data_IF_312441481430
#
_entry.id   IF_312441481430
#
_cell.length_a   1.000
_cell.length_b   1.000
_cell.length_c   1.000
_cell.angle_alpha   90.00
_cell.angle_beta   90.00
_cell.angle_gamma   90.00
#
_symmetry.space_group_name_H-M   'P 1'
#
loop_
_entity.id
_entity.type
_entity.pdbx_description
1 polymer ?
#
# COMPACT_ATOMS: atom_id res chain seq x y z
N UNK A 1 -28.43 0.11 -24.60
CA UNK A 1 -27.82 0.45 -23.82
C UNK A 1 -27.07 0.42 -22.25
N UNK A 2 -26.42 1.91 -22.37
CA UNK A 2 -25.43 0.69 -21.23
C UNK A 2 -25.86 1.03 -19.96
N UNK A 3 -25.43 0.28 -18.81
CA UNK A 3 -26.19 0.01 -17.50
C UNK A 3 -24.81 0.40 -16.42
N UNK A 4 -23.56 1.02 -16.90
CA UNK A 4 -22.54 1.07 -16.26
C UNK A 4 -21.93 2.73 -16.66
N UNK A 5 -21.75 3.18 -15.96
CA UNK A 5 -21.03 4.63 -15.83
C UNK A 5 -19.47 4.58 -15.28
N UNK A 6 -18.68 4.18 -16.72
CA UNK A 6 -17.09 3.77 -15.98
C UNK A 6 -16.60 5.18 -15.79
N UNK A 7 -16.03 4.89 -14.40
CA UNK A 7 -15.04 5.80 -13.80
C UNK A 7 -13.78 6.17 -14.74
N UNK A 8 -13.59 7.80 -15.34
CA UNK A 8 -12.73 7.93 -16.46
C UNK A 8 -11.19 8.06 -15.56
N UNK A 9 -10.08 7.36 -16.29
CA UNK A 9 -8.96 7.42 -15.49
C UNK A 9 -8.21 8.56 -16.10
N UNK A 10 -7.35 9.52 -15.54
CA UNK A 10 -6.68 10.03 -15.61
C UNK A 10 -6.00 9.69 -17.26
N UNK A 11 -5.15 11.27 -17.73
CA UNK A 11 -4.53 10.35 -19.08
C UNK A 11 -3.20 9.95 -18.26
N UNK A 12 -2.53 8.77 -19.62
CA UNK A 12 -1.62 7.65 -19.20
C UNK A 12 -0.23 8.71 -18.80
N UNK A 13 -0.14 8.26 -16.83
CA UNK A 13 0.52 9.38 -16.26
C UNK A 13 1.98 8.17 -16.27
N UNK A 14 2.48 7.13 -15.99
CA UNK A 14 3.05 6.21 -16.59
C UNK A 14 3.16 4.90 -17.22
N UNK A 15 4.01 4.19 -17.82
CA UNK A 15 4.20 3.17 -17.94
C UNK A 15 5.16 2.04 -17.31
N UNK A 16 4.98 1.08 -16.55
CA UNK A 16 5.60 0.53 -16.09
C UNK A 16 5.54 -0.99 -16.88
N UNK A 17 7.37 -1.39 -16.39
CA UNK A 17 7.91 -2.61 -17.32
C UNK A 17 8.45 -3.29 -16.53
N UNK A 18 9.05 -4.60 -17.28
CA UNK A 18 9.57 -5.48 -15.98
C UNK A 18 11.00 -4.92 -15.43
N UNK A 19 11.58 -3.87 -15.95
CA UNK A 19 12.36 -3.42 -14.98
C UNK A 19 12.04 -1.88 -14.26
N UNK A 20 10.94 -1.74 -13.88
CA UNK A 20 9.75 -0.72 -12.73
C UNK A 20 10.00 -1.22 -11.55
N UNK A 21 10.64 -0.84 -10.39
CA UNK A 21 10.35 -0.49 -9.22
C UNK A 21 9.08 0.14 -9.01
N UNK A 22 8.56 -0.47 -7.44
CA UNK A 22 7.08 0.21 -7.36
C UNK A 22 6.98 0.06 -5.38
N UNK A 23 6.97 1.20 -4.80
CA UNK A 23 6.54 1.04 -3.36
C UNK A 23 5.06 1.47 -3.27
N UNK A 24 4.71 0.84 -2.15
CA UNK A 24 2.77 1.34 -2.27
C UNK A 24 3.02 1.53 -0.42
N UNK A 25 1.95 2.60 -0.10
CA UNK A 25 1.92 2.94 1.48
C UNK A 25 0.62 3.18 1.78
N UNK A 26 -0.13 2.23 2.60
CA UNK A 26 -1.39 2.69 2.95
C UNK A 26 -2.22 1.89 3.87
N UNK A 27 -3.50 2.56 3.85
CA UNK A 27 -4.65 1.30 4.60
C UNK A 27 -4.49 -0.54 3.88
N UNK A 28 -5.02 -1.09 4.53
CA UNK A 28 -5.40 -2.63 4.14
C UNK A 28 -5.56 -2.96 2.55
N UNK A 29 -6.53 -1.73 2.33
CA UNK A 29 -6.65 -2.08 1.14
C UNK A 29 -5.59 -1.83 0.10
N UNK A 30 -4.40 -0.87 0.02
CA UNK A 30 -3.11 -0.49 -0.03
C UNK A 30 -2.68 -1.50 -0.09
N UNK A 31 -2.53 -2.30 0.80
CA UNK A 31 -1.42 -3.73 1.15
C UNK A 31 -1.76 -4.44 0.24
N UNK A 32 -3.65 -4.71 0.23
CA UNK A 32 -4.32 -5.69 -0.49
C UNK A 32 -4.12 -5.98 -2.23
N UNK A 33 -3.96 -4.65 -2.93
CA UNK A 33 -3.47 -4.16 -4.01
C UNK A 33 -2.04 -4.30 -4.07
N UNK A 34 -1.21 -3.96 -3.44
CA UNK A 34 0.44 -4.00 -3.21
C UNK A 34 0.68 -5.39 -3.70
N UNK A 35 0.11 -6.23 -3.22
CA UNK A 35 0.03 -7.57 -3.07
C UNK A 35 0.00 -8.26 -4.58
N UNK A 36 -1.41 -7.89 -4.98
CA UNK A 36 -1.49 -8.26 -6.29
C UNK A 36 -0.51 -7.71 -6.84
N UNK A 37 -0.14 -6.41 -6.81
CA UNK A 37 1.20 -5.94 -7.93
C UNK A 37 2.35 -6.60 -7.61
N UNK A 38 2.61 -7.02 -6.62
CA UNK A 38 3.77 -8.11 -6.43
C UNK A 38 3.87 -9.27 -7.13
N UNK A 39 2.46 -9.57 -6.84
CA UNK A 39 2.47 -10.89 -7.80
C UNK A 39 2.06 -10.74 -9.11
N UNK A 40 1.75 -9.91 -9.76
CA UNK A 40 1.94 -9.18 -11.06
C UNK A 40 3.19 -9.50 -11.42
N UNK A 41 4.21 -8.32 -10.78
CA UNK A 41 5.35 -8.28 -11.34
C UNK A 41 6.70 -8.74 -11.46
N UNK A 42 7.96 -8.26 -11.36
CA UNK A 42 8.83 -9.44 -11.43
C UNK A 42 9.62 -9.40 -9.72
N UNK A 43 10.40 -10.48 -9.30
CA UNK A 43 10.19 -10.73 -7.76
C UNK A 43 10.91 -9.65 -7.07
N UNK A 44 10.58 -8.71 -6.43
CA UNK A 44 11.57 -7.86 -5.43
C UNK A 44 11.50 -6.29 -6.36
N UNK A 45 10.49 -6.36 -7.42
CA UNK A 45 10.08 -5.09 -7.71
C UNK A 45 9.15 -4.48 -7.53
N UNK A 46 8.55 -5.10 -6.00
CA UNK A 46 7.27 -4.27 -4.96
C UNK A 46 7.98 -4.35 -4.03
N UNK A 47 7.66 -3.14 -3.18
CA UNK A 47 7.64 -2.69 -2.15
C UNK A 47 6.38 -3.08 -1.58
N UNK A 48 5.95 -3.46 -0.93
CA UNK A 48 4.50 -3.53 0.03
C UNK A 48 4.66 -2.79 1.47
N UNK A 49 4.02 -1.45 1.95
CA UNK A 49 3.37 -0.71 2.98
C UNK A 49 4.51 -1.06 4.04
N UNK A 50 6.03 -0.71 3.65
CA UNK A 50 7.10 -0.89 4.68
C UNK A 50 7.04 -1.13 6.02
N UNK A 51 6.05 0.26 6.79
CA UNK A 51 6.19 0.36 7.93
C UNK A 51 4.63 -0.45 7.96
N UNK A 52 4.14 -1.43 7.89
CA UNK A 52 2.61 -2.11 7.62
C UNK A 52 1.55 -1.30 7.12
N UNK A 53 0.35 -1.20 7.68
CA UNK A 53 -0.95 -0.51 7.14
C UNK A 53 -1.10 0.97 8.20
N UNK A 54 -0.83 1.78 7.07
CA UNK A 54 -0.70 3.21 7.73
C UNK A 54 -2.28 3.80 6.85
N UNK A 55 -3.48 4.35 7.47
CA UNK A 55 -4.31 5.00 7.84
C UNK A 55 -4.40 6.35 6.87
N UNK A 56 -3.68 7.46 7.79
CA UNK A 56 -4.01 8.88 7.64
C UNK A 56 -2.89 9.48 7.47
N UNK A 57 -2.84 10.31 6.42
CA UNK A 57 -1.55 11.24 6.13
C UNK A 57 -0.49 11.67 6.57
N UNK A 58 -0.76 11.93 8.24
CA UNK A 58 0.37 12.07 9.05
C UNK A 58 1.20 11.33 9.77
N UNK A 59 0.61 9.51 9.51
CA UNK A 59 1.64 8.56 9.95
C UNK A 59 1.97 8.16 8.57
N UNK A 60 1.36 8.66 7.10
CA UNK A 60 2.64 7.80 5.67
C UNK A 60 3.35 8.99 5.78
N UNK A 61 3.11 10.67 6.02
CA UNK A 61 4.09 11.27 6.42
C UNK A 61 5.54 11.44 7.26
N UNK A 62 5.31 10.59 8.42
CA UNK A 62 6.44 10.04 8.88
C UNK A 62 7.17 8.83 8.31
N UNK A 63 6.14 7.81 8.04
CA UNK A 63 7.17 6.59 7.04
C UNK A 63 8.07 7.38 6.04
N UNK A 64 7.48 8.65 5.32
CA UNK A 64 8.05 9.27 4.13
C UNK A 64 9.23 9.87 4.68
N UNK A 65 9.75 10.59 5.61
CA UNK A 65 10.26 11.67 6.41
C UNK A 65 11.45 10.13 6.86
N UNK A 66 11.16 9.49 7.55
CA UNK A 66 11.60 8.26 8.17
C UNK A 66 12.82 8.00 6.94
N UNK A 67 12.67 7.67 5.82
CA UNK A 67 13.04 6.99 4.54
C UNK A 67 13.88 7.83 3.80
N UNK A 68 13.48 9.31 3.95
CA UNK A 68 14.39 10.50 3.47
C UNK A 68 15.65 11.26 4.02
N UNK A 69 15.31 10.84 5.42
CA UNK A 69 16.59 11.08 6.64
C UNK A 69 17.86 10.04 6.26
N UNK A 70 18.60 10.74 6.95
CA UNK A 70 19.67 9.48 6.91
C UNK A 70 19.64 8.88 8.02
N UNK A 71 19.94 7.55 8.07
CA UNK A 71 19.78 6.65 8.93
C UNK A 71 20.04 7.19 10.20
N UNK A 72 18.99 7.01 11.04
CA UNK A 72 18.82 7.34 12.30
C UNK A 72 18.95 6.50 13.51
N UNK A 73 19.41 6.49 14.90
CA UNK A 73 18.97 5.83 15.93
C UNK A 73 17.67 5.24 16.43
N UNK A 74 17.70 4.37 17.10
CA UNK A 74 15.90 3.55 16.83
C UNK A 74 16.10 4.66 18.48
N UNK A 75 14.68 5.17 17.64
CA UNK A 75 13.63 5.82 18.94
C UNK A 75 13.25 5.28 19.95
N UNK A 76 13.74 4.59 20.72
CA UNK A 76 13.80 3.37 22.00
C UNK A 76 12.49 4.25 22.82
N UNK A 77 12.19 5.84 23.07
CA UNK A 77 11.26 6.07 23.47
C UNK A 77 9.82 6.26 22.99
N UNK A 78 9.37 5.52 21.89
CA UNK A 78 8.18 5.29 21.25
C UNK A 78 8.26 3.98 20.96
N UNK A 79 9.21 3.04 21.92
CA UNK A 79 9.37 1.66 21.81
C UNK A 79 8.50 1.16 23.30
N UNK A 80 7.76 0.20 23.36
CA UNK A 80 7.02 0.06 24.52
C UNK A 80 6.65 -1.81 24.79
N UNK A 81 6.46 -2.41 25.83
CA UNK A 81 5.78 -3.53 25.91
C UNK A 81 4.05 -3.47 26.15
N UNK A 82 3.85 -4.37 25.48
CA UNK A 82 2.55 -4.75 25.27
C UNK A 82 1.59 -5.62 26.59
N UNK A 83 0.67 -5.37 26.64
CA UNK A 83 0.63 -6.38 27.59
C UNK A 83 0.18 -7.96 27.23
N UNK A 84 0.43 -8.20 26.08
CA UNK A 84 0.42 -9.67 25.76
C UNK A 84 2.14 -9.83 25.88
N UNK A 85 2.70 -9.01 26.68
CA UNK A 85 4.65 -8.90 26.41
C UNK A 85 5.27 -8.95 25.36
N UNK A 86 4.75 -8.35 24.30
CA UNK A 86 5.88 -8.49 23.04
C UNK A 86 5.91 -6.69 23.39
N UNK A 87 7.09 -6.80 22.62
CA UNK A 87 7.56 -5.32 21.96
C UNK A 87 7.04 -4.83 20.77
N UNK A 88 6.42 -3.00 20.90
CA UNK A 88 5.82 -3.12 19.97
C UNK A 88 6.39 -1.37 19.63
N UNK A 89 6.61 -1.03 18.57
CA UNK A 89 6.73 0.52 18.38
C UNK A 89 5.76 1.74 17.79
N UNK A 90 5.37 2.69 18.41
CA UNK A 90 4.12 3.50 17.95
C UNK A 90 3.65 3.96 16.37
N UNK A 91 5.18 4.34 15.95
CA UNK A 91 5.12 4.49 14.43
C UNK A 91 5.11 3.11 13.62
N UNK A 92 5.21 1.82 13.89
CA UNK A 92 4.99 0.81 13.08
C UNK A 92 3.76 -0.04 13.12
N UNK A 93 3.40 -1.43 12.20
CA UNK A 93 1.77 -2.20 12.62
C UNK A 93 2.52 -3.14 13.68
N UNK A 94 1.47 -3.77 14.20
CA UNK A 94 1.69 -4.93 15.24
C UNK A 94 2.23 -5.67 14.79
N UNK A 95 2.09 -5.90 13.53
CA UNK A 95 2.94 -6.96 12.62
C UNK A 95 4.62 -7.65 12.80
N UNK A 96 5.09 -5.73 13.78
CA UNK A 96 6.27 -5.90 13.60
C UNK A 96 7.24 -6.46 14.91
N UNK A 97 6.29 -6.42 15.33
CA UNK A 97 6.51 -6.82 16.97
C UNK A 97 7.48 -7.91 17.11
N UNK A 98 8.39 -7.73 18.85
CA UNK A 98 9.03 -8.60 18.90
C UNK A 98 9.07 -9.32 20.82
N UNK A 99 10.18 -10.22 20.57
CA UNK A 99 9.93 -10.46 21.87
C UNK A 99 10.55 -9.63 23.36
N UNK A 100 11.66 -8.85 22.85
CA UNK A 100 12.15 -7.83 23.68
C UNK A 100 12.75 -6.93 22.54
N UNK A 101 13.10 -5.51 23.22
CA UNK A 101 13.06 -3.86 22.79
C UNK A 101 14.68 -4.42 21.98
N UNK A 102 15.59 -4.67 21.94
CA UNK A 102 16.28 -5.13 21.06
C UNK A 102 16.52 -5.96 19.98
N UNK A 103 15.39 -7.17 19.89
CA UNK A 103 14.76 -7.55 18.74
C UNK A 103 14.19 -6.61 18.11
N UNK A 104 13.35 -5.95 18.35
CA UNK A 104 12.32 -4.54 18.29
C UNK A 104 13.42 -4.18 17.19
N UNK A 105 14.26 -3.19 17.76
CA UNK A 105 15.23 -2.19 17.52
C UNK A 105 15.68 -3.12 16.01
N UNK A 106 16.46 -4.31 15.84
CA UNK A 106 17.07 -4.77 14.82
C UNK A 106 16.20 -4.83 13.81
N UNK A 107 15.09 -5.68 14.26
CA UNK A 107 14.13 -6.17 12.88
C UNK A 107 13.44 -4.67 12.55
N UNK A 108 13.73 -3.20 13.33
CA UNK A 108 12.70 -2.33 12.54
C UNK A 108 13.91 -1.61 12.02
N UNK A 109 15.17 -1.40 12.41
CA UNK A 109 16.00 -1.13 11.23
C UNK A 109 16.53 -1.81 10.17
N UNK A 110 16.59 -3.15 10.30
CA UNK A 110 16.55 -3.77 9.03
C UNK A 110 15.40 -3.52 8.15
N UNK A 111 14.30 -3.44 8.28
CA UNK A 111 13.39 -3.00 7.60
C UNK A 111 13.43 -1.76 7.33
N UNK A 112 13.68 -0.84 7.74
CA UNK A 112 13.78 0.64 7.54
C UNK A 112 14.69 0.53 5.95
N UNK A 113 16.06 -0.17 6.52
CA UNK A 113 17.15 0.06 5.50
C UNK A 113 17.14 -0.92 3.90
N UNK A 114 16.05 -1.67 4.03
CA UNK A 114 15.48 -2.45 2.92
C UNK A 114 14.48 -1.37 2.21
N UNK A 115 13.62 -0.77 3.08
CA UNK A 115 12.39 0.02 2.34
C UNK A 115 12.96 1.27 1.83
N UNK A 116 14.27 1.80 2.30
CA UNK A 116 14.91 3.10 1.58
C UNK A 116 15.84 2.64 0.09
N UNK A 117 16.39 1.05 0.21
CA UNK A 117 17.06 0.73 -0.89
C UNK A 117 15.55 0.51 -1.82
N UNK A 118 14.58 0.39 -1.40
CA UNK A 118 13.31 0.23 -1.83
C UNK A 118 13.14 1.30 -2.80
N UNK A 119 12.74 1.97 -2.10
CA UNK A 119 11.93 3.84 -2.82
C UNK A 119 13.10 4.18 -3.18
N UNK A 120 14.75 4.25 -2.96
CA UNK A 120 15.29 4.73 -4.32
C UNK A 120 15.62 4.33 -5.85
N UNK A 121 15.34 2.88 -5.53
CA UNK A 121 15.10 2.13 -6.85
C UNK A 121 13.65 2.23 -7.68
N UNK A 122 12.54 2.94 -7.14
CA UNK A 122 11.56 2.64 -7.04
C UNK A 122 10.83 4.32 -7.89
N UNK A 123 10.50 3.83 -9.27
CA UNK A 123 10.47 5.00 -9.97
C UNK A 123 8.41 5.45 -10.11
N UNK A 124 7.76 4.63 -9.09
CA UNK A 124 6.33 4.81 -8.49
C UNK A 124 6.43 4.75 -7.04
N UNK A 125 5.92 5.79 -6.55
CA UNK A 125 5.26 5.59 -4.93
C UNK A 125 3.91 5.46 -4.92
N UNK A 126 3.08 4.50 -4.78
CA UNK A 126 1.15 4.62 -4.78
C UNK A 126 0.84 4.90 -3.51
N UNK A 127 0.30 6.13 -3.11
CA UNK A 127 -0.25 6.43 -1.99
C UNK A 127 -1.41 6.37 -1.84
N UNK A 128 -1.89 5.56 -0.53
CA UNK A 128 -3.69 5.33 -0.22
C UNK A 128 -3.54 6.02 0.89
N UNK A 129 -4.51 7.01 0.72
CA UNK A 129 -5.15 7.35 2.28
C UNK A 129 -6.74 7.27 1.94
N UNK A 130 -6.91 6.86 3.54
CA UNK A 130 -7.88 6.64 3.97
C UNK A 130 -9.07 7.04 5.31
N UNK A 131 -8.74 8.03 5.70
CA UNK A 131 -9.22 8.95 6.90
C UNK A 131 -8.12 9.65 7.38
N UNK A 132 -8.55 11.12 7.94
CA UNK A 132 -7.97 12.69 8.57
C UNK A 132 -8.19 12.54 10.24
N UNK A 133 -8.32 10.75 10.32
CA UNK A 133 -8.40 10.85 11.65
C UNK A 133 -7.26 10.38 12.17
N UNK A 134 -6.61 11.27 12.98
CA UNK A 134 -5.26 10.80 13.89
C UNK A 134 -5.37 9.95 15.45
N UNK A 135 -4.35 9.14 15.94
CA UNK A 135 -4.23 9.24 17.33
C UNK A 135 -2.95 9.80 18.02
N UNK A 136 -2.64 10.41 18.97
CA UNK A 136 -1.81 11.26 19.22
C UNK A 136 -1.10 10.39 20.82
N UNK A 137 -0.55 10.01 21.42
CA UNK A 137 0.28 9.64 22.45
C UNK A 137 -0.09 10.73 23.31
N UNK A 138 -0.54 10.82 24.29
CA UNK A 138 -0.87 12.00 25.26
C UNK A 138 0.54 12.09 26.12
N UNK A 139 1.27 10.85 26.43
CA UNK A 139 2.05 11.21 27.21
C UNK A 139 3.61 10.99 26.70
N UNK A 140 3.53 11.77 25.15
CA UNK A 140 4.55 12.27 24.22
C UNK A 140 4.54 13.74 24.36
N UNK A 141 6.01 14.32 24.70
CA UNK A 141 6.26 15.28 24.74
C UNK A 141 6.03 15.94 23.02
N UNK A 142 6.22 15.59 22.60
CA UNK A 142 6.66 15.89 21.19
C UNK A 142 5.06 15.88 20.45
N UNK A 143 3.92 15.34 20.99
CA UNK A 143 2.56 15.06 20.72
C UNK A 143 2.61 14.36 19.14
N UNK A 144 3.28 13.05 19.60
CA UNK A 144 3.60 12.26 18.47
C UNK A 144 2.57 11.00 17.80
N UNK A 145 2.35 11.61 16.28
CA UNK A 145 0.77 11.24 15.91
C UNK A 145 1.30 9.46 15.71
N UNK A 146 0.45 8.39 16.45
CA UNK A 146 0.84 6.82 16.15
C UNK A 146 0.14 6.32 14.53
N UNK A 147 1.01 5.56 14.31
CA UNK A 147 0.66 4.63 13.37
C UNK A 147 -0.05 3.79 13.42
N UNK A 148 -0.45 2.82 14.97
CA UNK A 148 -1.30 2.32 14.99
C UNK A 148 -1.28 2.40 16.76
N UNK A 149 -2.69 2.39 17.35
CA UNK A 149 -3.07 2.19 18.67
C UNK A 149 -2.25 0.55 19.22
N UNK A 150 -2.38 -0.29 19.02
CA UNK A 150 -2.10 -1.57 19.02
C UNK A 150 -2.88 -2.60 20.07
N UNK A 151 -4.27 -2.05 20.07
CA UNK A 151 -5.39 -2.75 20.95
C UNK A 151 -5.26 -2.13 22.41
N UNK A 152 -4.03 -0.50 22.25
CA UNK A 152 -3.93 -0.24 23.78
C UNK A 152 -4.87 0.19 24.34
N UNK A 153 -5.10 1.03 25.58
CA UNK A 153 -6.64 1.57 26.24
C UNK A 153 -6.95 2.85 25.37
N UNK A 154 -7.99 3.25 24.87
CA UNK A 154 -8.35 4.53 24.27
C UNK A 154 -7.73 5.52 25.53
N UNK A 155 -7.87 5.61 26.50
CA UNK A 155 -6.98 6.81 27.42
C UNK A 155 -5.76 7.17 27.29
N UNK A 156 -4.98 6.55 26.80
CA UNK A 156 -3.59 6.54 26.28
C UNK A 156 -3.51 7.73 25.08
N UNK A 157 -4.55 7.81 24.36
CA UNK A 157 -4.69 8.55 22.94
C UNK A 157 -5.17 10.09 22.95
N UNK A 158 -4.72 10.87 22.41
CA UNK A 158 -6.03 12.04 22.06
C UNK A 158 -5.96 11.59 20.33
N UNK A 159 -7.42 11.56 19.90
CA UNK A 159 -8.11 11.37 18.89
C UNK A 159 -8.32 12.87 17.71
N UNK A 160 -7.81 13.08 16.82
CA UNK A 160 -7.78 14.40 16.38
C UNK A 160 -8.49 14.07 14.89
N UNK A 161 -8.77 15.31 14.16
CA UNK A 161 -9.39 15.19 12.73
C UNK A 161 -7.23 16.07 11.87
N UNK A 162 -6.93 15.83 11.50
CA UNK A 162 -5.90 16.18 10.44
C UNK A 162 -6.93 17.51 9.79
N UNK A 163 -5.92 19.21 10.42
CA UNK A 163 -6.32 20.06 8.90
C UNK A 163 -6.24 20.07 7.50
N UNK A 164 -6.43 20.24 6.61
CA UNK A 164 -6.23 20.04 5.64
C UNK A 164 -5.06 20.64 5.38
N UNK A 165 -4.98 21.98 5.45
CA UNK A 165 -3.77 23.07 5.33
C UNK A 165 -2.79 22.57 6.05
N UNK A 166 -2.75 22.05 7.21
CA UNK A 166 -1.57 21.71 7.48
C UNK A 166 -0.96 20.21 6.99
N UNK A 167 -1.96 19.69 6.72
CA UNK A 167 -1.47 18.44 5.41
C UNK A 167 -0.90 19.08 4.26
N UNK A 168 -1.30 19.68 3.48
CA UNK A 168 -0.97 20.14 2.04
C UNK A 168 0.44 20.70 2.75
N UNK A 169 0.90 21.94 3.73
CA UNK A 169 2.26 22.45 3.87
C UNK A 169 3.29 21.35 4.30
N UNK A 170 3.01 20.01 4.54
CA UNK A 170 3.57 18.70 5.29
C UNK A 170 4.09 18.32 4.10
N UNK A 171 3.25 17.99 3.91
CA UNK A 171 2.87 17.22 2.10
C UNK A 171 3.72 18.02 1.16
N UNK A 172 3.86 19.19 1.11
CA UNK A 172 4.29 19.89 -0.36
C UNK A 172 5.90 19.57 -0.16
N UNK A 173 6.06 20.09 1.54
CA UNK A 173 7.62 20.26 1.55
C UNK A 173 8.19 18.59 1.75
N UNK A 174 7.12 17.50 2.17
CA UNK A 174 7.83 16.46 1.64
C UNK A 174 8.34 15.89 0.44
N UNK A 175 7.00 16.12 -0.34
CA UNK A 175 7.13 15.50 -1.79
C UNK A 175 8.62 16.23 -2.57
N UNK A 176 8.58 17.37 -2.23
CA UNK A 176 9.52 18.53 -2.95
C UNK A 176 11.28 17.85 -2.28
N UNK A 177 11.22 17.32 -0.71
CA UNK A 177 12.54 16.53 -0.95
C UNK A 177 12.61 14.95 -1.47
N UNK A 178 11.25 14.74 -1.34
CA UNK A 178 11.41 13.25 -2.48
C UNK A 178 11.83 13.56 -3.80
N UNK A 179 11.23 14.57 -4.32
CA UNK A 179 12.20 14.42 -5.59
C UNK A 179 13.05 15.22 -6.21
N UNK A 180 13.35 15.57 -4.57
CA UNK A 180 15.18 16.30 -5.25
C UNK A 180 15.91 14.90 -4.58
N UNK A 181 15.40 14.11 -3.91
CA UNK A 181 16.00 12.81 -3.44
C UNK A 181 16.36 11.54 -4.25
N UNK A 182 15.12 11.95 -4.94
CA UNK A 182 14.69 10.56 -6.15
C UNK A 182 14.36 11.22 -7.24
N UNK A 183 14.70 12.04 -8.56
CA UNK A 183 14.46 12.41 -9.44
C UNK A 183 13.55 11.81 -10.33
N UNK A 184 13.78 10.56 -10.24
CA UNK A 184 12.69 9.85 -11.28
C UNK A 184 11.47 9.17 -11.08
N UNK A 185 11.07 9.10 -9.40
CA UNK A 185 10.35 9.18 -8.43
C UNK A 185 8.53 9.73 -8.97
N UNK A 186 7.74 9.16 -9.35
CA UNK A 186 6.52 10.24 -9.66
C UNK A 186 6.08 9.23 -8.52
N UNK A 187 4.75 10.09 -7.83
CA UNK A 187 3.40 9.89 -6.62
C UNK A 187 2.11 9.31 -7.52
N UNK A 188 1.17 8.24 -7.36
CA UNK A 188 0.29 8.34 -7.58
C UNK A 188 -0.84 7.74 -5.85
N UNK A 189 -1.29 9.20 -6.07
CA UNK A 189 -2.34 9.07 -4.79
C UNK A 189 -3.76 8.54 -5.03
N UNK A 190 -4.26 7.83 -4.32
CA UNK A 190 -5.47 7.50 -4.44
C UNK A 190 -6.21 7.16 -2.87
N UNK A 191 -7.50 7.48 -2.94
CA UNK A 191 -8.22 7.08 -2.23
C UNK A 191 -9.17 5.33 -1.89
N UNK A 192 -8.53 5.17 -0.18
CA UNK A 192 -8.97 4.02 0.26
C UNK A 192 -10.71 3.76 -0.21
N UNK A 193 -11.80 2.79 -1.09
CA UNK A 193 -12.81 3.17 -0.90
C UNK A 193 -13.96 2.25 0.53
N UNK A 194 -12.59 2.17 1.63
CA UNK A 194 -13.42 1.37 2.75
C UNK A 194 -13.92 2.65 3.37
N UNK A 195 -15.25 2.04 3.67
CA UNK A 195 -16.39 3.34 4.39
C UNK A 195 -15.45 3.15 5.71
N UNK A 196 -15.51 4.26 6.52
CA UNK A 196 -14.96 4.07 7.97
C UNK A 196 -16.65 4.95 8.76
N UNK A 197 -16.88 4.09 9.08
CA UNK A 197 -18.27 4.07 9.51
C UNK A 197 -18.05 4.52 11.35
N UNK A 198 -17.20 4.81 11.98
CA UNK A 198 -16.49 4.86 13.63
C UNK A 198 -17.28 5.53 13.95
N UNK A 199 -17.05 6.79 12.96
CA UNK A 199 -17.94 8.26 13.29
C UNK A 199 -19.13 8.74 12.82
N UNK A 200 -20.29 7.58 11.71
CA UNK A 200 -21.00 7.97 10.98
C UNK A 200 -20.66 8.56 9.77
N UNK A 201 -21.58 7.85 8.81
CA UNK A 201 -21.27 7.75 7.77
C UNK A 201 -21.04 9.22 7.20
N UNK A 202 -21.60 10.41 7.91
CA UNK A 202 -21.57 11.86 7.45
C UNK A 202 -20.31 12.03 7.33
N UNK A 203 -19.60 11.78 8.69
CA UNK A 203 -17.78 12.25 9.15
C UNK A 203 -17.28 11.55 8.44
N UNK A 204 -18.15 10.34 7.73
CA UNK A 204 -16.86 9.16 6.89
C UNK A 204 -16.37 10.11 5.82
N UNK A 205 -18.04 10.71 5.03
CA UNK A 205 -17.86 11.62 3.94
C UNK A 205 -16.92 12.57 4.07
N UNK A 206 -16.93 13.52 5.02
CA UNK A 206 -16.46 15.38 5.12
C UNK A 206 -14.80 14.63 4.86
N UNK A 207 -14.62 13.15 5.96
CA UNK A 207 -13.24 12.96 5.77
C UNK A 207 -12.44 12.70 4.52
N UNK A 208 -12.98 11.72 3.97
CA UNK A 208 -13.16 11.29 2.12
C UNK A 208 -12.80 12.47 1.81
N UNK A 209 -13.95 13.64 1.79
CA UNK A 209 -13.84 14.77 1.03
C UNK A 209 -12.26 15.69 1.17
N UNK A 210 -12.11 15.63 2.42
CA UNK A 210 -10.69 16.39 3.06
C UNK A 210 -9.67 16.22 2.06
N UNK A 211 -9.70 15.30 2.19
CA UNK A 211 -8.57 13.84 1.40
C UNK A 211 -8.41 14.13 -0.14
N UNK A 212 -9.47 13.96 -0.90
CA UNK A 212 -9.79 14.31 -1.84
C UNK A 212 -9.01 15.81 -2.18
N UNK A 213 -9.55 16.67 -1.65
CA UNK A 213 -9.01 17.93 -1.57
C UNK A 213 -7.65 18.18 -1.58
N UNK A 214 -6.94 17.62 -0.63
CA UNK A 214 -5.92 17.38 -0.12
C UNK A 214 -4.82 16.72 -1.21
N UNK A 215 -5.57 15.68 -1.70
CA UNK A 215 -4.98 14.97 -3.10
C UNK A 215 -4.69 15.93 -4.36
N UNK A 216 -5.83 16.15 -4.53
CA UNK A 216 -6.02 17.47 -5.51
C UNK A 216 -5.48 18.61 -5.49
N UNK A 217 -4.89 19.17 -4.85
CA UNK A 217 -4.04 20.06 -4.09
C UNK A 217 -2.22 19.93 -4.75
N UNK A 218 -1.78 18.52 -4.08
CA UNK A 218 -0.79 18.16 -4.37
C UNK A 218 -0.63 17.63 -5.72
N UNK A 219 -1.83 17.54 -6.47
CA UNK A 219 -1.38 17.31 -7.64
C UNK A 219 -1.49 17.97 -8.49
N UNK A 220 -1.60 18.98 -8.06
CA UNK A 220 -2.12 20.74 -9.06
C UNK A 220 -0.07 21.35 -8.65
N UNK A 221 0.27 21.38 -7.51
CA UNK A 221 1.38 21.56 -7.07
C UNK A 221 2.58 20.67 -7.63
N UNK A 222 2.26 19.36 -8.03
CA UNK A 222 3.74 18.70 -8.90
C UNK A 222 2.95 17.99 -9.65
N UNK A 223 2.75 18.74 -11.13
CA UNK A 223 1.31 18.08 -12.20
C UNK A 223 2.20 16.99 -13.10
N UNK A 224 3.53 17.04 -13.22
CA UNK A 224 4.28 16.47 -14.08
C UNK A 224 4.78 14.94 -13.24
N UNK A 225 4.73 14.86 -11.72
CA UNK A 225 5.19 14.13 -10.73
C UNK A 225 4.16 13.35 -9.99
N UNK A 226 3.00 14.02 -9.66
CA UNK A 226 1.68 13.37 -9.10
C UNK A 226 0.61 13.28 -9.72
N UNK A 227 -0.26 12.09 -10.17
CA UNK A 227 -1.62 11.74 -10.37
C UNK A 227 -2.30 11.38 -9.20
N UNK A 228 -3.88 11.29 -9.64
CA UNK A 228 -4.96 10.61 -8.86
C UNK A 228 -5.25 9.21 -9.73
N UNK A 229 -5.43 8.48 -9.31
CA UNK A 229 -6.20 7.34 -9.36
C UNK A 229 -7.50 7.02 -8.38
N UNK A 230 -8.46 6.83 -9.34
CA UNK A 230 -9.74 6.85 -8.33
C UNK A 230 -10.54 6.04 -7.94
N UNK A 231 -9.72 5.18 -6.97
CA UNK A 231 -10.51 4.04 -6.63
C UNK A 231 -11.29 4.08 -5.95
N UNK A 232 -11.51 5.24 -5.26
CA UNK A 232 -12.90 5.40 -4.34
C UNK A 232 -14.12 5.41 -5.35
N UNK A 233 -14.18 6.26 -6.27
CA UNK A 233 -15.30 6.48 -7.50
C UNK A 233 -15.52 4.86 -7.92
N UNK A 234 -14.33 4.26 -8.13
CA UNK A 234 -15.08 3.14 -9.10
C UNK A 234 -15.56 1.94 -8.03
N UNK A 235 -15.05 1.94 -6.81
CA UNK A 235 -16.04 0.99 -6.15
C UNK A 235 -17.21 2.21 -5.36
N UNK A 236 -17.50 3.56 -5.50
CA UNK A 236 -18.75 3.96 -4.77
C UNK A 236 -19.95 4.38 -5.71
N UNK A 237 -18.86 4.77 -6.99
CA UNK A 237 -20.21 5.34 -7.99
C UNK A 237 -19.92 4.26 -9.55
N UNK A 238 -18.98 3.65 -9.73
CA UNK A 238 -18.74 2.55 -10.97
C UNK A 238 -19.40 1.40 -10.43
N UNK A 239 -19.18 0.68 -9.10
CA UNK A 239 -19.73 -0.60 -7.96
C UNK A 239 -20.50 -0.28 -7.54
N UNK A 240 -21.61 0.66 -7.76
CA UNK A 240 -22.53 1.42 -7.10
C UNK A 240 -23.71 0.11 -6.04
N UNK A 241 -23.10 -0.90 -5.42
CA UNK A 241 -23.92 -1.84 -5.44
C UNK A 241 -22.89 -2.73 -3.66
N UNK A 242 -24.09 -3.38 -2.84
CA UNK A 242 -23.68 -3.81 -1.54
C UNK A 242 -22.51 -5.57 -2.06
N UNK A 243 -23.10 -5.57 -2.74
CA UNK A 243 -22.53 -6.69 -3.51
C UNK A 243 -21.01 -7.12 -3.36
N UNK A 244 -20.07 -5.66 -3.56
CA UNK A 244 -18.95 -5.11 -3.36
C UNK A 244 -18.51 -4.81 -2.53
N UNK A 245 -19.00 -5.39 -1.44
CA UNK A 245 -18.26 -5.31 0.06
C UNK A 245 -18.89 -6.34 1.11
N UNK A 246 -17.25 -6.40 1.47
CA UNK A 246 -17.60 -8.03 2.62
C UNK A 246 -18.55 -8.07 3.49
N UNK A 247 -18.75 -9.11 4.49
CA UNK A 247 -19.73 -9.50 5.16
C UNK A 247 -19.65 -8.28 6.06
N UNK A 248 -18.82 -7.29 6.49
CA UNK A 248 -19.16 -6.52 7.23
C UNK A 248 -19.74 -4.81 6.45
N UNK A 249 -20.15 -4.84 5.61
CA UNK A 249 -20.65 -3.86 4.77
C UNK A 249 -19.97 -2.35 4.62
N UNK A 250 -18.58 -2.57 5.19
CA UNK A 250 -17.84 -1.30 5.39
C UNK A 250 -16.24 -1.73 4.11
N UNK A 251 -15.97 -3.14 3.80
CA UNK A 251 -14.71 -3.11 3.39
C UNK A 251 -15.34 -3.84 1.74
N UNK A 252 -14.19 -3.41 0.74
CA UNK A 252 -14.46 -3.96 -0.26
C UNK A 252 -14.63 -5.44 -0.39
N UNK A 253 -14.97 -6.46 -1.40
CA UNK A 253 -15.03 -7.37 -1.34
C UNK A 253 -14.06 -7.83 -2.12
N UNK A 254 -13.76 -9.20 -1.84
CA UNK A 254 -12.28 -9.64 -2.92
C UNK A 254 -12.30 -9.23 -4.56
N UNK A 255 -13.73 -8.93 -5.05
CA UNK A 255 -14.10 -9.12 -6.40
C UNK A 255 -13.77 -7.67 -6.60
N UNK A 256 -14.62 -6.59 -5.83
CA UNK A 256 -14.17 -5.10 -5.56
C UNK A 256 -12.89 -4.89 -6.03
N UNK A 257 -11.81 -5.32 -5.21
CA UNK A 257 -10.77 -4.85 -5.14
C UNK A 257 -9.99 -5.73 -6.39
N UNK A 258 -9.86 -6.95 -6.30
CA UNK A 258 -9.43 -7.27 -8.29
C UNK A 258 -9.84 -6.22 -9.08
N UNK A 259 -11.30 -6.09 -9.04
CA UNK A 259 -11.73 -4.79 -10.39
C UNK A 259 -10.97 -3.62 -10.39
N UNK A 260 -10.49 -3.19 -8.81
CA UNK A 260 -9.55 -1.81 -8.88
C UNK A 260 -8.69 -1.72 -9.83
N UNK A 261 -8.03 -3.27 -8.79
CA UNK A 261 -6.68 -3.64 -9.54
C UNK A 261 -6.83 -4.08 -10.98
N UNK A 262 -7.91 -4.35 -11.94
CA UNK A 262 -7.49 -4.77 -12.95
C UNK A 262 -7.51 -3.25 -13.89
N UNK A 263 -8.65 -2.16 -13.19
CA UNK A 263 -8.72 -1.16 -13.80
C UNK A 263 -7.05 -0.08 -13.74
N UNK A 264 -5.99 -0.13 -12.48
CA UNK A 264 -4.70 0.13 -12.59
C UNK A 264 -4.05 -0.46 -13.32
N UNK A 265 -4.32 -1.75 -13.40
CA UNK A 265 -3.31 -2.61 -14.15
C UNK A 265 -3.39 -2.01 -16.10
N UNK A 266 -4.59 -2.53 -16.20
CA UNK A 266 -4.57 -1.33 -17.80
C UNK A 266 -4.27 -0.51 -18.06
N UNK A 267 -4.30 0.50 -16.60
CA UNK A 267 -3.80 1.83 -17.12
C UNK A 267 -2.30 2.15 -16.75
N UNK A 268 -1.77 1.25 -16.31
CA UNK A 268 -0.51 1.48 -15.82
C UNK A 268 0.61 0.71 -16.84
N UNK A 269 0.33 -0.74 -16.93
CA UNK A 269 1.29 -1.28 -17.59
C UNK A 269 1.37 -1.59 -18.98
N UNK A 270 3.18 -1.62 -19.44
CA UNK A 270 2.68 -1.94 -20.47
C UNK A 270 2.69 -3.01 -21.23
N UNK A 271 2.33 -3.70 -22.59
CA UNK A 271 2.40 -4.79 -23.46
C UNK A 271 2.94 -6.23 -22.59
N UNK A 272 4.42 -5.80 -22.27
CA UNK A 272 5.26 -7.02 -22.27
C UNK A 272 5.20 -7.27 -20.80
N UNK A 273 5.45 -6.21 -19.80
CA UNK A 273 4.45 -6.43 -18.42
C UNK A 273 3.12 -7.01 -18.06
N UNK A 274 2.09 -7.24 -18.97
CA UNK A 274 1.34 -8.11 -19.34
C UNK A 274 1.28 -9.61 -19.81
N UNK A 275 1.67 -9.27 -20.48
CA UNK A 275 2.60 -10.39 -20.90
C UNK A 275 3.15 -11.74 -19.89
N UNK A 276 3.67 -11.10 -19.35
CA UNK A 276 4.78 -11.25 -18.29
C UNK A 276 4.02 -11.85 -16.92
N UNK A 277 3.30 -11.06 -16.43
CA UNK A 277 1.75 -11.67 -15.78
C UNK A 277 0.91 -12.28 -15.77
N UNK A 278 0.89 -12.51 -16.91
CA UNK A 278 -0.03 -13.64 -17.64
C UNK A 278 0.06 -15.04 -17.40
N UNK A 279 1.78 -15.46 -17.66
CA UNK A 279 2.38 -16.29 -17.82
C UNK A 279 2.70 -16.30 -16.18
N UNK A 280 3.09 -15.28 -15.41
CA UNK A 280 3.00 -15.73 -14.09
C UNK A 280 1.69 -15.85 -13.01
N UNK A 281 0.59 -15.52 -13.55
CA UNK A 281 -0.09 -15.91 -12.90
C UNK A 281 -0.81 -17.63 -13.01
N UNK A 282 -0.05 -18.47 -14.02
CA UNK A 282 -0.32 -19.76 -14.26
C UNK A 282 0.67 -20.13 -13.56
N UNK A 283 1.55 -19.89 -13.17
CA UNK A 283 2.89 -20.07 -12.31
C UNK A 283 2.18 -20.15 -10.69
N UNK A 284 1.61 -18.89 -10.31
CA UNK A 284 0.99 -19.01 -8.82
C UNK A 284 0.14 -19.75 -8.38
N UNK A 285 -0.73 -20.02 -9.51
CA UNK A 285 -2.51 -21.43 -9.84
C UNK A 285 -1.90 -22.46 -9.35
N UNK A 286 -0.65 -22.73 -10.13
CA UNK A 286 0.01 -24.03 -9.72
C UNK A 286 0.76 -24.19 -8.26
N UNK A 287 1.10 -23.19 -7.56
CA UNK A 287 2.08 -23.13 -6.56
C UNK A 287 0.59 -23.26 -5.39
N UNK A 288 -0.51 -22.69 -6.29
CA UNK A 288 -1.93 -22.55 -4.87
C UNK A 288 -2.12 -23.77 -5.03
N UNK A 289 -2.24 -24.67 -5.96
CA UNK A 289 -2.73 -26.25 -6.17
C UNK A 289 -2.63 -26.94 -4.23
N UNK A 290 -3.60 -27.69 -4.44
CA UNK A 290 -3.10 -28.69 -3.06
C UNK A 290 -3.85 -29.70 -3.41
N UNK A 291 -3.40 -30.92 -3.19
CA UNK A 291 -3.43 -32.38 -4.04
C UNK A 291 -4.41 -33.09 -2.53
N UNK A 292 -5.85 -33.39 -3.37
CA UNK A 292 -6.67 -34.13 -2.18
C UNK A 292 -6.04 -35.69 -1.99
N UNK A 293 -5.24 -36.23 -2.98
CA UNK A 293 -4.36 -37.38 -3.03
C UNK A 293 -3.23 -37.20 -2.91
N UNK A 294 -2.42 -36.73 -2.03
CA UNK A 294 -0.68 -36.51 -2.39
C UNK A 294 -0.30 -38.17 -3.32
N UNK A 295 0.51 -37.58 -4.09
CA UNK A 295 1.54 -38.65 -4.58
C UNK A 295 0.56 -39.66 -5.13
N UNK A 296 -0.33 -39.61 -5.63
CA UNK A 296 -1.43 -40.21 -6.84
C UNK A 296 -0.64 -40.21 -8.30
N UNK A 297 -0.82 -41.07 -9.28
CA UNK A 297 -0.29 -40.85 -10.40
C UNK A 297 -0.72 -39.30 -11.05
N UNK A 298 -1.66 -38.55 -10.89
CA UNK A 298 -2.62 -37.52 -11.19
C UNK A 298 -1.76 -36.42 -10.84
N UNK A 299 -1.32 -36.59 -9.13
CA UNK A 299 -0.71 -35.47 -8.26
C UNK A 299 0.97 -35.59 -9.07
N UNK A 300 1.31 -36.79 -9.33
CA UNK A 300 2.74 -36.42 -9.68
C UNK A 300 3.17 -36.18 -11.47
N UNK A 301 1.68 -36.09 -12.02
CA UNK A 301 2.02 -35.56 -13.43
C UNK A 301 1.35 -33.99 -13.50
N UNK A 302 0.74 -33.77 -12.09
CA UNK A 302 0.53 -32.04 -12.20
C UNK A 302 1.85 -31.57 -11.65
N UNK A 303 2.37 -31.61 -10.89
CA UNK A 303 3.70 -31.15 -10.07
C UNK A 303 4.80 -31.79 -11.64
N UNK A 304 4.77 -32.52 -12.80
CA UNK A 304 5.68 -32.13 -13.29
C UNK A 304 5.29 -31.56 -14.36
N UNK A 305 4.33 -31.32 -14.70
CA UNK A 305 3.51 -30.50 -16.14
C UNK A 305 3.91 -28.88 -15.25
N UNK A 306 3.50 -28.73 -13.53
CA UNK A 306 3.98 -27.29 -13.07
C UNK A 306 5.60 -27.18 -13.09
N UNK A 307 6.35 -28.04 -12.82
CA UNK A 307 7.59 -27.61 -13.07
C UNK A 307 8.24 -27.47 -14.49
N UNK A 308 7.44 -27.89 -15.32
CA UNK A 308 7.77 -28.25 -16.99
C UNK A 308 7.55 -26.61 -16.75
N UNK A 309 6.62 -25.66 -16.50
CA UNK A 309 5.82 -24.11 -17.04
C UNK A 309 6.51 -23.76 -16.22
N UNK A 310 7.00 -23.82 -15.00
CA UNK A 310 8.02 -22.94 -14.33
C UNK A 310 8.98 -23.01 -15.11
N UNK A 311 10.13 -23.60 -15.48
CA UNK A 311 10.84 -23.75 -16.11
C UNK A 311 11.30 -23.32 -17.39
N UNK A 312 10.17 -23.27 -18.41
CA UNK A 312 9.81 -22.59 -19.76
C UNK A 312 9.64 -21.03 -19.01
N UNK A 313 8.56 -20.29 -18.21
CA UNK A 313 8.41 -19.25 -17.77
C UNK A 313 10.09 -18.65 -17.34
N UNK A 314 10.64 -19.03 -16.64
CA UNK A 314 12.14 -19.20 -16.53
C UNK A 314 13.30 -18.57 -17.82
N UNK A 315 12.80 -19.67 -18.31
CA UNK A 315 13.45 -19.57 -19.98
C UNK A 315 13.06 -18.37 -20.88
N UNK A 316 11.96 -17.63 -20.96
CA UNK A 316 11.44 -17.08 -21.39
C UNK A 316 11.91 -15.67 -20.48
N UNK A 317 11.78 -14.89 -19.56
CA UNK A 317 11.65 -13.99 -18.80
C UNK A 317 13.03 -13.78 -18.34
N UNK A 318 14.32 -14.77 -17.73
CA UNK A 318 15.38 -14.54 -18.12
C UNK A 318 16.17 -14.00 -19.26
N UNK A 319 15.95 -14.16 -20.17
CA UNK A 319 16.60 -13.32 -21.53
C UNK A 319 16.40 -12.25 -21.80
N UNK A 320 15.01 -11.73 -21.56
CA UNK A 320 13.99 -10.72 -21.46
C UNK A 320 14.74 -9.07 -20.41
N UNK A 321 15.16 -9.42 -19.71
CA UNK A 321 16.27 -8.95 -18.64
C UNK A 321 18.03 -8.31 -19.35
N UNK A 322 18.13 -8.35 -20.84
CA UNK A 322 18.99 -8.32 -20.89
C UNK A 322 19.29 -6.86 -22.16
#
# INVERSE_FOLDING_TARGET
>A
MKFRTEVALPPRFLELSLSSHVMCSGSCFAEHVGRLMRDAMPDGNVCVCPHGVLYNPASIAQELDALLRAPQDFRKDLAFRAADGQWRHWQWASSFAAADCEALANRLLSHEAAARTAMQKSQLWVVTFSTDHAYVLRDSADRTVVANCHKEPGSRFEETILRTEQMLTQWTELLSRLFDQCPAMRVVFTLSPYRYAKHGFHESALSKARLLVLIDELCRRFPERTAYFPAFEIVTDELRDYRFYAADMLHPSEQAVDYVWERFRRWSFSPLLEEYRTDKEHILRDRSHRSLHPDSEADRAFRAAAEERERRFLEKWSKTEC
#
